data_IF_482021361611
#
_entry.id   IF_482021361611
#
_cell.length_a   1.000
_cell.length_b   1.000
_cell.length_c   1.000
_cell.angle_alpha   90.00
_cell.angle_beta   90.00
_cell.angle_gamma   90.00
#
_symmetry.space_group_name_H-M   'P 1'
#
loop_
_entity.id
_entity.type
_entity.pdbx_description
1 polymer ?
#
# COMPACT_ATOMS: atom_id res chain seq x y z
N UNK A 1 32.04 32.89 -43.14
CA UNK A 1 33.25 32.21 -42.18
C UNK A 1 32.93 31.40 -41.00
N UNK A 2 32.37 30.08 -41.17
CA UNK A 2 32.24 28.91 -40.19
C UNK A 2 33.47 29.21 -38.71
N UNK A 3 32.89 29.60 -37.71
CA UNK A 3 33.66 28.69 -36.30
C UNK A 3 32.52 28.38 -35.83
N UNK A 4 32.82 26.65 -35.50
CA UNK A 4 32.54 26.04 -34.81
C UNK A 4 32.29 26.31 -32.92
N UNK A 5 31.34 25.61 -32.60
CA UNK A 5 31.11 25.45 -31.52
C UNK A 5 31.47 24.24 -30.79
N UNK A 6 32.26 23.85 -29.84
CA UNK A 6 33.14 22.87 -29.32
C UNK A 6 32.11 21.56 -29.09
N UNK A 7 32.30 20.00 -29.51
CA UNK A 7 31.72 19.06 -28.71
C UNK A 7 31.92 18.92 -27.42
N UNK A 8 30.77 18.17 -26.54
CA UNK A 8 30.35 18.18 -25.26
C UNK A 8 31.54 16.78 -25.14
N UNK A 9 32.19 16.74 -23.76
CA UNK A 9 32.86 15.49 -23.54
C UNK A 9 32.32 14.29 -22.96
N UNK A 10 33.07 13.47 -24.19
CA UNK A 10 32.95 11.62 -23.95
C UNK A 10 32.95 11.19 -22.62
N UNK A 11 31.88 10.55 -22.17
CA UNK A 11 31.95 10.24 -20.51
C UNK A 11 32.62 8.93 -20.25
N UNK A 12 34.02 9.84 -19.61
CA UNK A 12 35.21 8.84 -18.97
C UNK A 12 34.24 7.69 -17.83
N UNK A 13 34.67 6.62 -17.53
CA UNK A 13 34.10 5.28 -16.86
C UNK A 13 34.64 5.26 -15.38
N UNK A 14 33.60 5.88 -15.16
CA UNK A 14 33.75 5.59 -13.14
C UNK A 14 32.65 5.99 -12.29
N UNK A 15 31.28 5.51 -12.12
CA UNK A 15 30.53 6.12 -11.18
C UNK A 15 29.42 5.15 -11.35
N UNK A 16 29.60 3.63 -11.63
CA UNK A 16 27.73 3.06 -11.27
C UNK A 16 27.56 3.49 -10.10
N UNK A 17 26.83 4.48 -9.75
CA UNK A 17 25.73 4.38 -8.67
C UNK A 17 24.37 5.10 -8.92
N UNK A 18 23.38 4.05 -9.78
CA UNK A 18 21.70 3.67 -9.24
C UNK A 18 21.36 5.27 -9.50
N UNK A 19 21.32 5.56 -10.90
CA UNK A 19 20.27 6.18 -11.60
C UNK A 19 19.32 6.03 -12.50
N UNK A 20 18.80 4.60 -12.21
CA UNK A 20 17.71 4.18 -13.01
C UNK A 20 16.64 4.21 -12.56
N UNK A 21 16.15 4.29 -11.12
CA UNK A 21 15.05 4.44 -10.42
C UNK A 21 13.82 6.07 -10.50
N UNK A 22 14.57 6.69 -11.49
CA UNK A 22 14.03 8.16 -10.70
C UNK A 22 13.27 9.11 -12.08
N UNK A 23 13.25 8.06 -12.99
CA UNK A 23 13.16 8.78 -14.68
C UNK A 23 11.78 7.84 -15.24
N UNK A 24 11.10 7.36 -14.25
CA UNK A 24 9.89 6.42 -14.86
C UNK A 24 8.48 6.85 -14.62
N UNK A 25 8.43 8.39 -13.95
CA UNK A 25 6.98 8.90 -13.54
C UNK A 25 6.25 9.17 -14.95
N UNK A 26 6.05 8.44 -15.95
CA UNK A 26 5.26 9.60 -17.07
C UNK A 26 3.79 8.90 -16.99
N UNK A 27 3.12 9.66 -16.59
CA UNK A 27 1.79 10.05 -17.01
C UNK A 27 0.06 9.30 -16.16
N UNK A 28 -0.28 10.18 -15.30
CA UNK A 28 -1.55 9.83 -14.66
C UNK A 28 -1.40 9.55 -13.48
N UNK A 29 -1.56 10.63 -12.15
CA UNK A 29 -1.39 11.08 -11.02
C UNK A 29 0.15 10.88 -10.24
N UNK A 30 0.77 11.65 -10.32
CA UNK A 30 2.46 11.07 -10.29
C UNK A 30 3.66 10.99 -9.12
N UNK A 31 2.51 10.58 -8.07
CA UNK A 31 2.57 9.57 -7.04
C UNK A 31 3.26 8.33 -6.87
N UNK A 32 4.69 8.54 -6.66
CA UNK A 32 5.09 7.18 -7.58
C UNK A 32 6.54 6.95 -6.20
N UNK A 33 6.47 5.71 -6.11
CA UNK A 33 7.53 5.29 -5.26
C UNK A 33 6.90 4.24 -3.38
N UNK A 34 7.44 4.75 -2.28
CA UNK A 34 7.11 4.58 -1.38
C UNK A 34 5.70 5.47 -0.08
N UNK A 35 5.16 4.40 0.32
CA UNK A 35 4.64 5.73 2.00
C UNK A 35 5.88 6.18 2.70
N UNK A 36 5.68 7.36 2.70
CA UNK A 36 6.79 8.39 3.71
C UNK A 36 6.82 7.44 4.64
N UNK A 37 7.80 7.44 5.51
CA UNK A 37 8.01 7.33 7.12
C UNK A 37 7.72 8.60 7.77
N UNK A 38 7.39 9.88 7.20
CA UNK A 38 7.09 11.12 8.14
C UNK A 38 5.76 10.46 8.10
N UNK A 39 5.02 9.58 7.57
CA UNK A 39 3.28 9.50 7.61
C UNK A 39 2.84 9.49 9.47
N UNK A 40 4.33 9.45 10.21
CA UNK A 40 3.55 8.22 11.47
C UNK A 40 3.41 10.49 12.43
N UNK A 41 3.80 11.50 11.86
CA UNK A 41 3.77 12.41 12.26
C UNK A 41 2.04 13.11 12.29
N UNK A 42 1.40 12.65 11.30
CA UNK A 42 0.02 12.83 10.79
C UNK A 42 -0.89 12.64 12.56
N UNK A 43 -0.71 13.30 13.39
CA UNK A 43 -1.67 12.25 14.39
C UNK A 43 -2.81 13.09 14.90
N UNK A 44 -3.78 13.75 13.81
CA UNK A 44 -5.17 14.41 13.66
C UNK A 44 -5.57 13.30 12.12
N UNK A 45 -4.87 12.66 11.24
CA UNK A 45 -5.35 12.20 10.12
C UNK A 45 -6.49 10.96 10.35
N UNK A 46 -7.43 11.68 10.06
CA UNK A 46 -8.66 10.84 10.04
C UNK A 46 -8.73 9.88 8.98
N UNK A 47 -8.75 10.33 7.75
CA UNK A 47 -8.57 9.75 6.45
C UNK A 47 -7.62 10.11 5.65
N UNK A 48 -7.15 8.80 4.97
CA UNK A 48 -5.82 8.02 4.33
C UNK A 48 -6.27 7.99 2.76
N UNK A 49 -6.32 8.58 1.68
CA UNK A 49 -6.57 7.95 0.47
C UNK A 49 -5.21 8.62 -0.33
N UNK A 50 -4.85 7.57 -0.52
CA UNK A 50 -3.55 7.43 -1.38
C UNK A 50 -4.05 6.55 -2.86
N UNK A 51 -5.32 5.98 -3.05
CA UNK A 51 -5.61 5.39 -3.89
C UNK A 51 -5.53 6.31 -5.18
N UNK A 52 -5.71 5.25 -6.84
CA UNK A 52 -5.18 5.71 -7.74
C UNK A 52 -3.69 6.25 -8.15
N UNK A 53 -2.49 5.79 -7.14
CA UNK A 53 -1.21 6.06 -7.53
C UNK A 53 -0.58 4.95 -7.91
N UNK A 54 1.01 5.20 -8.22
CA UNK A 54 1.76 4.34 -8.73
C UNK A 54 2.84 3.93 -7.30
N UNK A 55 2.09 3.76 -6.18
CA UNK A 55 2.80 3.12 -5.19
C UNK A 55 3.63 1.78 -5.26
N UNK A 56 4.66 1.53 -4.96
CA UNK A 56 5.18 0.41 -4.72
C UNK A 56 5.70 -0.17 -3.64
N UNK A 57 6.15 -1.37 -3.74
CA UNK A 57 6.77 -1.75 -2.51
C UNK A 57 6.02 -2.28 -1.60
N UNK A 58 6.43 -2.83 -0.54
CA UNK A 58 5.41 -3.47 0.76
C UNK A 58 4.84 -2.62 1.30
N UNK A 59 3.43 -2.57 1.94
CA UNK A 59 2.79 -2.33 3.00
C UNK A 59 3.70 -1.74 3.85
N UNK A 60 3.67 -0.42 4.18
CA UNK A 60 4.64 0.01 5.10
C UNK A 60 3.50 0.20 6.89
N UNK A 61 4.14 -0.06 7.57
CA UNK A 61 3.83 -0.12 8.65
C UNK A 61 3.59 1.03 9.41
N UNK A 62 3.85 2.16 9.04
CA UNK A 62 3.80 3.65 9.25
C UNK A 62 1.95 4.08 9.64
N UNK A 63 0.73 3.58 8.51
CA UNK A 63 0.25 3.71 8.43
C UNK A 63 -0.73 3.32 9.95
N UNK A 64 -0.70 2.54 10.29
CA UNK A 64 -0.63 1.13 11.44
C UNK A 64 -0.51 2.96 12.68
N UNK A 65 0.88 3.41 12.50
CA UNK A 65 0.93 4.59 13.31
C UNK A 65 0.37 5.98 13.54
N UNK A 66 -0.54 5.81 12.59
CA UNK A 66 -2.17 6.96 12.83
C UNK A 66 -2.92 6.66 14.01
N UNK A 67 -2.88 7.70 14.70
CA UNK A 67 -3.72 7.44 16.02
C UNK A 67 -5.26 7.49 15.91
N UNK A 68 -5.88 8.66 14.67
CA UNK A 68 -7.00 9.09 14.67
C UNK A 68 -7.38 8.03 13.09
N UNK A 69 -7.00 7.57 12.54
CA UNK A 69 -6.96 7.14 11.52
C UNK A 69 -8.31 6.47 11.51
N UNK A 70 -9.64 6.25 10.57
CA UNK A 70 -10.51 5.64 10.60
C UNK A 70 -10.74 5.19 9.14
N UNK A 71 -10.68 6.02 8.05
CA UNK A 71 -10.91 5.19 6.68
C UNK A 71 -9.48 5.14 6.14
N UNK A 72 -8.69 4.15 5.38
CA UNK A 72 -7.93 3.69 4.58
C UNK A 72 -8.01 3.40 3.24
N UNK A 73 -7.58 4.19 2.43
CA UNK A 73 -7.77 3.90 0.79
C UNK A 73 -6.68 3.77 0.15
N UNK A 74 -6.27 2.66 -0.20
CA UNK A 74 -4.98 2.33 -1.38
C UNK A 74 -5.40 1.66 -2.43
N UNK A 75 -6.15 1.35 -2.74
CA UNK A 75 -6.63 1.11 -4.12
C UNK A 75 -6.24 1.51 -5.09
N UNK A 76 -6.03 0.72 -6.43
CA UNK A 76 -5.25 1.03 -7.58
C UNK A 76 -3.82 1.66 -7.86
N UNK A 77 -2.98 0.58 -7.12
CA UNK A 77 -1.76 1.02 -6.77
C UNK A 77 -0.83 -0.44 -7.09
N UNK A 78 0.36 -0.47 -6.90
CA UNK A 78 1.57 -1.24 -7.29
C UNK A 78 1.95 -1.87 -6.06
N UNK A 79 1.37 -1.89 -4.89
CA UNK A 79 1.74 -2.23 -3.59
C UNK A 79 1.70 -4.01 -3.86
N UNK A 80 2.65 -4.48 -3.07
CA UNK A 80 3.11 -5.86 -3.04
C UNK A 80 3.35 -6.70 -1.77
N UNK A 81 3.93 -8.18 -1.81
CA UNK A 81 4.25 -8.51 -0.50
C UNK A 81 2.93 -8.56 0.46
N UNK A 82 3.53 -8.84 1.31
CA UNK A 82 2.08 -9.54 2.59
C UNK A 82 1.41 -7.72 3.33
N UNK A 83 0.40 -8.31 3.88
CA UNK A 83 -0.26 -7.04 4.71
C UNK A 83 -0.40 -7.64 5.59
N UNK A 84 0.34 -7.15 7.18
CA UNK A 84 0.28 -7.08 8.35
C UNK A 84 -1.00 -7.75 8.98
N UNK A 85 -0.84 -8.26 9.83
CA UNK A 85 -1.83 -9.03 10.92
C UNK A 85 -2.55 -7.67 11.25
N UNK A 86 -1.68 -7.03 12.05
CA UNK A 86 -1.90 -5.74 12.67
C UNK A 86 -2.60 -4.84 12.35
N UNK A 87 -2.95 -4.68 10.63
CA UNK A 87 -3.99 -3.66 10.25
C UNK A 87 -5.51 -3.84 10.50
N UNK A 88 -5.79 -5.69 10.75
CA UNK A 88 -6.90 -6.18 11.25
C UNK A 88 -7.16 -5.47 12.65
N UNK A 89 -6.35 -5.15 13.25
CA UNK A 89 -6.54 -5.49 14.86
C UNK A 89 -6.91 -3.88 15.15
N UNK A 90 -6.75 -3.00 14.28
CA UNK A 90 -6.59 -1.25 14.35
C UNK A 90 -8.03 -1.45 14.13
N UNK A 91 -8.46 -0.48 14.79
CA UNK A 91 -9.62 0.37 14.86
C UNK A 91 -10.02 1.40 13.89
N UNK A 92 -10.03 0.46 12.97
CA UNK A 92 -10.66 1.38 11.56
C UNK A 92 -12.21 1.74 11.10
N UNK A 93 -12.77 2.12 9.91
CA UNK A 93 -14.25 1.97 9.69
C UNK A 93 -14.36 1.42 8.64
N UNK A 94 -13.43 1.61 7.59
CA UNK A 94 -13.34 0.91 6.17
C UNK A 94 -11.23 0.92 5.98
N UNK A 95 -11.19 -0.36 5.37
CA UNK A 95 -10.05 -0.60 4.38
C UNK A 95 -10.51 -1.12 3.02
N UNK A 96 -9.73 -0.35 2.31
CA UNK A 96 -9.28 -0.41 0.96
C UNK A 96 -8.43 -0.52 -0.24
N UNK A 97 -7.92 -1.89 -0.46
CA UNK A 97 -6.87 -2.46 -0.44
C UNK A 97 -7.28 -3.02 -1.86
N UNK A 98 -7.56 -3.12 -2.28
CA UNK A 98 -7.70 -3.79 -4.26
C UNK A 98 -7.17 -3.63 -4.92
N UNK A 99 -7.38 -3.94 -5.94
CA UNK A 99 -6.20 -3.72 -7.33
C UNK A 99 -4.88 -3.00 -7.12
N UNK A 100 -4.46 -4.13 -5.87
CA UNK A 100 -2.61 -4.11 -5.86
C UNK A 100 -2.12 -5.61 -6.48
N UNK A 101 -1.02 -5.82 -5.69
CA UNK A 101 0.16 -6.74 -5.92
C UNK A 101 0.26 -7.42 -4.32
N UNK A 102 -0.61 -7.45 -3.90
CA UNK A 102 -0.72 -8.05 -2.08
C UNK A 102 -0.50 -9.65 -2.29
N UNK A 103 0.65 -10.09 -1.67
CA UNK A 103 0.38 -11.97 -1.51
C UNK A 103 0.23 -12.04 -0.41
N UNK A 104 -0.85 -12.46 0.58
CA UNK A 104 -1.19 -13.27 1.79
C UNK A 104 -1.28 -14.08 2.19
N UNK A 105 -1.62 -14.18 3.16
CA UNK A 105 -2.60 -15.70 3.71
C UNK A 105 -3.71 -14.58 4.75
N UNK A 106 -4.88 -14.71 4.51
CA UNK A 106 -5.47 -14.52 5.66
C UNK A 106 -5.63 -14.34 7.32
N UNK A 107 -5.05 -13.67 8.12
CA UNK A 107 -4.85 -14.33 8.98
C UNK A 107 -5.64 -14.82 10.24
N UNK A 108 -5.48 -15.22 11.08
CA UNK A 108 -6.48 -15.68 11.93
C UNK A 108 -7.58 -14.38 13.00
N UNK A 109 -6.49 -13.83 12.89
CA UNK A 109 -7.57 -12.24 13.65
C UNK A 109 -8.23 -11.37 12.56
N UNK A 110 -8.49 -11.65 11.17
CA UNK A 110 -9.20 -11.18 10.44
C UNK A 110 -10.76 -11.33 10.59
N UNK A 111 -10.96 -12.44 11.16
CA UNK A 111 -12.37 -12.60 11.52
C UNK A 111 -13.15 -12.13 12.98
N UNK A 112 -12.08 -11.64 14.05
CA UNK A 112 -12.15 -10.81 15.17
C UNK A 112 -11.95 -9.36 14.60
N UNK A 113 -11.72 -8.72 13.32
CA UNK A 113 -11.81 -7.54 13.31
C UNK A 113 -12.76 -6.38 13.27
N UNK A 114 -12.80 -4.92 14.03
CA UNK A 114 -13.53 -4.21 14.45
C UNK A 114 -14.23 -3.37 13.13
N UNK A 115 -13.13 -3.76 11.92
CA UNK A 115 -13.64 -2.74 10.90
C UNK A 115 -14.99 -3.02 10.24
N UNK A 116 -15.45 -2.43 9.55
CA UNK A 116 -17.26 -2.74 9.37
C UNK A 116 -16.96 -3.13 8.22
N UNK A 117 -16.09 -2.72 6.80
CA UNK A 117 -16.02 -2.81 5.55
C UNK A 117 -14.50 -3.33 5.19
N UNK A 118 -13.90 -4.26 4.43
CA UNK A 118 -13.16 -4.93 4.29
C UNK A 118 -13.08 -5.02 2.45
N UNK A 119 -12.49 -4.45 1.66
CA UNK A 119 -12.36 -4.77 0.19
C UNK A 119 -10.73 -5.41 -0.30
N UNK A 120 -10.68 -7.01 -0.96
CA UNK A 120 -9.35 -7.21 -0.36
C UNK A 120 -8.99 -7.79 -2.20
N UNK A 121 -10.66 -7.28 -2.56
CA UNK A 121 -10.46 -7.98 -4.18
C UNK A 121 -9.47 -7.48 -5.20
N UNK A 122 -9.14 -8.21 -6.06
CA UNK A 122 -7.56 -8.24 -7.32
C UNK A 122 -6.59 -7.96 -6.48
N UNK A 123 -6.46 -8.75 -5.67
CA UNK A 123 -4.87 -9.08 -5.29
C UNK A 123 -4.72 -10.32 -4.90
N UNK A 124 -3.01 -11.57 -4.51
CA UNK A 124 -3.24 -12.52 -5.02
C UNK A 124 -2.99 -13.64 -3.29
N UNK A 125 -4.23 -13.12 -2.79
CA UNK A 125 -4.08 -13.97 -1.06
C UNK A 125 -4.59 -15.07 -1.54
N UNK A 126 -4.39 -15.86 -0.80
CA UNK A 126 -4.37 -17.30 -0.61
C UNK A 126 -4.68 -18.20 1.17
N UNK A 127 -4.59 -19.12 0.88
CA UNK A 127 -4.91 -20.06 2.62
C UNK A 127 -6.15 -20.30 2.79
N UNK A 128 -6.14 -20.68 3.76
CA UNK A 128 -8.01 -21.03 3.91
C UNK A 128 -8.50 -19.91 4.57
N UNK A 129 -9.66 -19.80 4.69
CA UNK A 129 -10.35 -18.89 5.18
C UNK A 129 -10.74 -19.06 6.77
N UNK A 130 -9.79 -17.90 7.48
CA UNK A 130 -9.54 -17.93 9.00
C UNK A 130 -11.29 -18.43 9.36
N UNK A 131 -11.34 -19.27 10.20
CA UNK A 131 -12.35 -19.82 11.23
C UNK A 131 -13.34 -18.77 12.17
N UNK A 132 -12.61 -17.60 12.38
CA UNK A 132 -12.92 -16.57 12.60
C UNK A 132 -14.52 -15.71 11.68
N UNK A 133 -13.99 -16.04 10.52
CA UNK A 133 -15.48 -15.48 9.63
C UNK A 133 -16.46 -16.45 9.86
N UNK A 134 -16.07 -17.60 9.24
CA UNK A 134 -16.81 -18.62 9.59
C UNK A 134 -17.58 -18.65 10.85
N UNK A 135 -17.48 -18.16 11.65
CA UNK A 135 -18.59 -17.59 13.24
C UNK A 135 -19.48 -16.74 13.06
N UNK A 136 -18.61 -15.42 12.09
CA UNK A 136 -19.59 -14.61 12.56
C UNK A 136 -21.06 -14.77 11.07
N UNK A 137 -20.51 -15.96 10.46
CA UNK A 137 -21.45 -16.23 9.43
C UNK A 137 -22.93 -16.98 9.57
N UNK A 138 -22.29 -17.99 10.70
CA UNK A 138 -23.35 -18.56 10.83
C UNK A 138 -24.27 -17.49 11.58
N UNK A 139 -25.79 -18.16 11.03
CA UNK A 139 -26.82 -17.40 11.48
C UNK A 139 -27.21 -17.39 12.99
N UNK A 140 -27.90 -16.29 13.78
CA UNK A 140 -27.78 -16.64 14.52
C UNK A 140 -29.52 -17.27 14.73
N UNK A 141 -29.45 -19.02 14.91
CA UNK A 141 -30.69 -19.69 15.60
C UNK A 141 -29.56 -20.17 16.60
N UNK A 142 -29.64 -19.63 18.12
CA UNK A 142 -29.71 -20.64 19.07
C UNK A 142 -30.41 -19.41 20.19
N UNK A 143 -31.56 -19.47 20.47
CA UNK A 143 -32.24 -18.44 21.72
C UNK A 143 -32.98 -17.68 21.05
#
# INVERSE_FOLDING_TARGET
MLKSIPSPPSPSTSSRLNRSASHLCERFNRFCGNVPKKFKNLKILFELDISNNRFTDKFRCVVLQLPQLKFLDMRFNEFEGGVPRELFDKDLDAIFINHNSFVFDLPDNFGNSPVSMIVLANNKFHGCVPAGILLKLVPIWSN
#
